data_IF_388384607349
#
_entry.id   IF_388384607349
#
_cell.length_a   1.000
_cell.length_b   1.000
_cell.length_c   1.000
_cell.angle_alpha   90.00
_cell.angle_beta   90.00
_cell.angle_gamma   90.00
#
_symmetry.space_group_name_H-M   'P 1'
#
loop_
_entity.id
_entity.type
_entity.pdbx_description
1 polymer ?
#
# COMPACT_ATOMS: atom_id res chain seq x y z
N UNK A 1 33.59 -2.42 -9.53
CA UNK A 1 33.24 -2.42 -10.54
C UNK A 1 31.54 -2.93 -11.14
N UNK A 2 31.42 -1.37 -11.73
CA UNK A 2 30.04 -1.51 -11.84
C UNK A 2 29.12 -2.24 -12.79
N UNK A 3 28.78 -3.69 -12.56
CA UNK A 3 28.04 -4.17 -13.99
C UNK A 3 27.01 -3.22 -14.21
N UNK A 4 27.04 -2.53 -14.79
CA UNK A 4 25.73 -2.16 -15.68
C UNK A 4 25.20 -3.14 -16.01
N UNK A 5 24.25 -3.89 -15.40
CA UNK A 5 23.29 -4.82 -15.83
C UNK A 5 22.16 -3.52 -17.02
N UNK A 6 22.45 -4.44 -18.57
CA UNK A 6 21.50 -4.06 -19.19
C UNK A 6 19.78 -4.07 -18.40
N UNK A 7 19.16 -3.34 -18.14
CA UNK A 7 17.87 -3.40 -17.25
C UNK A 7 16.76 -3.55 -18.07
N UNK A 8 16.56 -5.17 -18.26
CA UNK A 8 15.28 -5.39 -18.58
C UNK A 8 14.82 -4.74 -18.13
N UNK A 9 13.50 -3.80 -18.50
CA UNK A 9 12.47 -3.26 -17.37
C UNK A 9 11.70 -4.40 -17.17
N UNK A 10 11.79 -4.46 -15.66
CA UNK A 10 10.42 -5.68 -15.37
C UNK A 10 8.86 -4.82 -15.70
N UNK A 11 8.32 -5.86 -16.28
CA UNK A 11 7.13 -5.76 -16.24
C UNK A 11 6.45 -4.80 -15.00
N UNK A 12 5.40 -3.85 -15.26
CA UNK A 12 4.81 -3.30 -14.25
C UNK A 12 4.06 -4.20 -13.55
N UNK A 13 4.18 -4.26 -12.27
CA UNK A 13 2.66 -4.84 -11.50
C UNK A 13 1.91 -4.33 -11.22
N UNK A 14 0.81 -4.76 -11.77
CA UNK A 14 -0.26 -4.64 -12.43
C UNK A 14 -0.92 -4.61 -11.14
N UNK A 15 -2.58 -4.22 -11.08
CA UNK A 15 -3.06 -3.97 -9.89
C UNK A 15 -4.61 -4.55 -10.56
N UNK A 16 -5.28 -5.73 -10.50
CA UNK A 16 -6.19 -6.19 -10.22
C UNK A 16 -7.35 -6.93 -9.22
N UNK A 17 -8.44 -6.11 -9.29
CA UNK A 17 -9.75 -5.91 -8.20
C UNK A 17 -10.85 -6.69 -8.62
N UNK A 18 -11.47 -7.33 -7.83
CA UNK A 18 -13.02 -8.50 -7.90
C UNK A 18 -13.23 -8.26 -7.00
N UNK A 19 -15.05 -7.50 -7.03
CA UNK A 19 -15.63 -7.29 -5.68
C UNK A 19 -17.14 -6.55 -6.02
N UNK A 20 -17.63 -6.20 -4.90
CA UNK A 20 -18.81 -5.16 -5.30
C UNK A 20 -18.46 -3.68 -5.12
N UNK A 21 -19.93 -2.63 -4.63
CA UNK A 21 -19.40 -1.70 -4.44
C UNK A 21 -18.54 -1.06 -3.67
N UNK A 22 -17.94 -1.19 -2.96
CA UNK A 22 -16.77 -0.93 -1.83
C UNK A 22 -15.42 -0.73 -3.41
N UNK A 23 -15.46 -1.43 -4.35
CA UNK A 23 -14.06 -1.44 -4.95
C UNK A 23 -14.58 -0.90 -6.36
N UNK A 24 -15.99 -1.17 -6.66
CA UNK A 24 -16.58 -0.27 -7.66
C UNK A 24 -15.98 1.67 -8.20
N UNK A 25 -15.23 1.27 -9.12
CA UNK A 25 -14.38 2.83 -9.54
C UNK A 25 -15.23 3.29 -10.91
N UNK A 26 -16.61 2.73 -10.88
CA UNK A 26 -17.35 3.47 -12.07
C UNK A 26 -17.86 2.52 -12.92
N UNK A 27 -17.34 0.96 -12.85
CA UNK A 27 -18.01 0.44 -13.72
C UNK A 27 -19.15 -0.28 -13.77
N UNK A 28 -20.04 -0.03 -13.17
CA UNK A 28 -21.22 -0.25 -13.23
C UNK A 28 -21.82 1.20 -13.97
N UNK A 29 -21.26 2.13 -13.38
CA UNK A 29 -21.83 3.56 -13.74
C UNK A 29 -21.60 3.65 -15.47
N UNK A 30 -20.49 3.12 -15.90
CA UNK A 30 -20.16 3.12 -17.29
C UNK A 30 -21.00 2.02 -18.10
N UNK A 31 -21.27 0.35 -17.51
CA UNK A 31 -22.46 -0.08 -18.37
C UNK A 31 -23.79 0.07 -18.03
N UNK A 32 -24.16 0.92 -16.96
CA UNK A 32 -24.96 1.56 -17.07
C UNK A 32 -25.79 2.45 -17.92
N UNK A 33 -25.06 2.97 -18.41
CA UNK A 33 -24.86 4.91 -19.19
C UNK A 33 -25.02 6.01 -17.99
N UNK A 34 -24.33 5.64 -17.32
CA UNK A 34 -24.04 6.34 -16.59
C UNK A 34 -25.55 6.83 -15.60
N UNK A 35 -26.40 6.00 -15.39
CA UNK A 35 -27.34 5.91 -14.99
C UNK A 35 -27.75 5.19 -13.39
N UNK A 36 -26.33 4.40 -13.05
CA UNK A 36 -26.06 3.82 -11.83
C UNK A 36 -24.50 3.88 -11.32
N UNK A 37 -24.48 4.81 -9.94
CA UNK A 37 -25.70 4.76 -9.03
C UNK A 37 -26.30 6.37 -9.32
N UNK A 38 -27.63 6.23 -8.64
CA UNK A 38 -28.44 7.86 -9.41
C UNK A 38 -28.41 8.83 -8.29
N UNK A 39 -28.24 8.57 -7.22
CA UNK A 39 -28.45 9.17 -5.59
C UNK A 39 -28.19 8.41 -4.65
N UNK A 40 -27.53 8.96 -3.51
CA UNK A 40 -27.29 10.61 -3.62
C UNK A 40 -26.01 10.82 -4.69
N UNK A 41 -25.71 11.73 -4.57
CA UNK A 41 -24.80 12.79 -5.79
C UNK A 41 -23.50 11.59 -5.72
N UNK A 42 -23.01 11.16 -6.29
CA UNK A 42 -22.18 10.15 -5.59
C UNK A 42 -20.76 10.69 -6.61
N UNK A 43 -19.77 10.19 -6.03
CA UNK A 43 -18.12 11.34 -7.36
C UNK A 43 -18.30 10.27 -8.23
N UNK A 44 -18.52 10.49 -9.57
CA UNK A 44 -17.84 10.18 -10.52
C UNK A 44 -18.74 8.35 -10.69
N UNK A 45 -19.72 7.85 -9.98
CA UNK A 45 -19.86 6.84 -10.62
C UNK A 45 -19.68 5.47 -9.54
N UNK A 46 -18.52 6.01 -8.29
CA UNK A 46 -18.09 5.60 -7.21
C UNK A 46 -18.99 5.36 -5.81
N UNK A 47 -19.19 4.14 -5.69
CA UNK A 47 -20.30 4.28 -4.33
C UNK A 47 -20.08 5.00 -3.32
N UNK A 48 -19.46 6.57 -3.24
CA UNK A 48 -18.65 7.14 -2.35
C UNK A 48 -18.95 8.25 -2.51
N UNK A 49 -18.24 10.28 -1.97
CA UNK A 49 -18.15 10.97 -2.11
C UNK A 49 -16.52 11.28 -2.88
N UNK A 50 -16.04 10.38 -3.25
CA UNK A 50 -14.57 10.70 -3.92
C UNK A 50 -13.97 8.91 -4.29
N UNK A 51 -12.41 8.64 -4.31
CA UNK A 51 -11.92 7.31 -4.04
C UNK A 51 -12.10 6.78 -3.12
N UNK A 52 -12.24 5.28 -4.04
CA UNK A 52 -12.80 4.13 -2.89
C UNK A 52 -11.38 3.45 -2.43
N UNK A 53 -11.23 3.26 -1.32
CA UNK A 53 -10.18 2.04 -0.61
C UNK A 53 -8.90 1.52 -1.49
N UNK A 54 -9.41 0.76 -2.64
CA UNK A 54 -8.53 0.36 -3.75
C UNK A 54 -7.82 1.48 -5.15
N UNK A 55 -8.48 2.86 -4.97
CA UNK A 55 -8.07 3.65 -5.38
C UNK A 55 -7.14 4.33 -4.72
N UNK A 56 -7.61 4.46 -3.25
CA UNK A 56 -6.16 4.88 -2.39
C UNK A 56 -5.36 3.93 -2.58
N UNK A 57 -5.23 2.71 -2.13
CA UNK A 57 -4.68 1.69 -2.52
C UNK A 57 -3.48 1.70 -3.15
N UNK A 58 -4.31 1.77 -4.60
CA UNK A 58 -3.11 1.89 -5.47
C UNK A 58 -2.23 3.12 -5.90
N UNK A 59 -2.84 3.95 -5.45
CA UNK A 59 -1.93 5.16 -5.43
C UNK A 59 -0.44 4.83 -4.44
N UNK A 60 -1.34 4.64 -3.30
CA UNK A 60 -0.01 4.08 -1.87
C UNK A 60 0.61 3.79 -2.30
N UNK A 61 0.61 2.40 -2.92
CA UNK A 61 1.64 1.62 -3.82
C UNK A 61 2.30 2.06 -4.98
N UNK A 62 2.06 2.86 -5.63
CA UNK A 62 2.36 3.20 -7.21
C UNK A 62 2.21 1.90 -8.39
N UNK A 63 0.99 1.83 -7.83
CA UNK A 63 0.42 0.18 -8.78
C UNK A 63 -0.83 1.34 -9.59
N UNK A 64 -0.66 0.92 -10.63
CA UNK A 64 -1.99 1.20 -12.03
C UNK A 64 -3.35 0.80 -11.70
N UNK A 65 -4.08 1.37 -11.49
CA UNK A 65 -5.50 0.65 -11.88
C UNK A 65 -6.43 1.58 -12.84
N UNK A 66 -7.04 0.49 -13.73
CA UNK A 66 -8.42 1.28 -14.60
C UNK A 66 -9.59 0.18 -14.40
N UNK A 67 -10.04 0.90 -15.32
CA UNK A 67 -11.73 0.23 -15.08
C UNK A 67 -11.27 -1.43 -16.10
N UNK A 68 -10.00 -0.97 -16.62
CA UNK A 68 -9.71 -2.82 -17.32
C UNK A 68 -9.39 -3.61 -16.56
N UNK A 69 -8.41 -3.38 -15.20
CA UNK A 69 -7.90 -4.05 -14.45
C UNK A 69 -8.63 -4.21 -12.78
N UNK A 70 -10.14 -3.04 -13.04
CA UNK A 70 -10.76 -3.47 -11.95
C UNK A 70 -12.13 -4.12 -12.41
N UNK A 71 -12.34 -4.92 -12.04
CA UNK A 71 -13.99 -5.91 -12.07
C UNK A 71 -15.01 -5.78 -11.52
N UNK A 72 -15.07 -5.05 -10.27
CA UNK A 72 -15.49 -4.98 -9.45
C UNK A 72 -17.01 -4.33 -9.85
N UNK A 73 -18.01 -4.96 -9.71
CA UNK A 73 -19.00 -4.40 -9.67
C UNK A 73 -20.41 -3.56 -8.88
N UNK A 74 -20.89 -3.13 -8.66
CA UNK A 74 -21.60 -2.37 -7.74
C UNK A 74 -23.30 -3.44 -7.27
N UNK A 75 -23.45 -4.04 -6.26
CA UNK A 75 -24.01 -4.92 -6.20
C UNK A 75 -23.91 -6.70 -6.25
N UNK A 76 -22.66 -6.88 -6.42
CA UNK A 76 -22.19 -7.90 -7.33
C UNK A 76 -22.58 -8.83 -5.10
N UNK A 77 -22.90 -10.13 -5.60
CA UNK A 77 -22.36 -11.31 -4.35
C UNK A 77 -21.21 -11.86 -4.71
N UNK A 78 -20.84 -12.84 -4.07
CA UNK A 78 -19.89 -14.11 -4.37
C UNK A 78 -20.35 -14.56 -4.85
N UNK A 79 -21.30 -15.17 -5.62
CA UNK A 79 -21.90 -16.04 -6.43
C UNK A 79 -21.67 -15.70 -7.57
N UNK A 80 -22.38 -16.12 -8.70
CA UNK A 80 -22.68 -15.35 -9.84
C UNK A 80 -23.25 -14.53 -10.09
N UNK A 81 -24.45 -13.86 -9.62
CA UNK A 81 -25.34 -13.27 -9.10
C UNK A 81 -25.15 -11.76 -9.16
N UNK A 82 -25.47 -10.99 -9.46
CA UNK A 82 -26.07 -9.75 -8.95
C UNK A 82 -27.34 -9.28 -9.71
N UNK A 83 -27.72 -8.50 -9.10
CA UNK A 83 -29.15 -7.83 -9.22
C UNK A 83 -29.26 -6.41 -8.66
N UNK A 84 -29.28 -5.58 -10.19
CA UNK A 84 -29.56 -3.97 -9.66
C UNK A 84 -30.95 -3.34 -10.23
N UNK A 85 -31.29 -2.53 -9.05
CA UNK A 85 -32.54 -2.21 -10.02
C UNK A 85 -32.10 -0.53 -10.33
N UNK A 86 -32.93 -0.58 -11.60
CA UNK A 86 -32.66 0.57 -12.10
C UNK A 86 -34.40 1.31 -12.24
N UNK A 87 -34.09 2.48 -11.65
CA UNK A 87 -35.52 3.14 -11.34
C UNK A 87 -36.02 3.32 -13.37
N UNK A 88 -35.34 3.53 -13.93
CA UNK A 88 -36.22 3.33 -15.44
C UNK A 88 -36.41 2.36 -16.26
N UNK A 89 -35.44 1.19 -16.25
CA UNK A 89 -35.33 -0.11 -16.70
C UNK A 89 -35.94 -1.28 -15.90
N UNK A 90 -36.56 -1.08 -14.59
CA UNK A 90 -36.68 -2.24 -13.60
C UNK A 90 -35.25 -3.08 -13.25
N UNK A 91 -35.40 -4.04 -12.85
CA UNK A 91 -34.20 -5.34 -12.63
C UNK A 91 -33.13 -5.59 -13.73
N UNK A 92 -31.63 -5.02 -13.62
CA UNK A 92 -30.63 -5.08 -14.53
C UNK A 92 -29.86 -6.70 -13.75
N UNK A 93 -29.56 -7.46 -14.56
CA UNK A 93 -28.54 -8.51 -14.17
C UNK A 93 -27.38 -8.25 -14.02
N UNK A 94 -26.53 -8.17 -13.31
CA UNK A 94 -25.06 -8.06 -13.16
C UNK A 94 -24.54 -9.62 -13.31
N UNK A 95 -23.07 -10.01 -13.10
CA UNK A 95 -22.80 -10.58 -12.78
C UNK A 95 -21.84 -10.60 -11.46
N UNK A 96 -21.63 -11.96 -10.49
CA UNK A 96 -21.33 -11.70 -9.13
C UNK A 96 -19.81 -12.19 -9.03
N UNK A 97 -19.13 -12.35 -8.06
CA UNK A 97 -17.55 -12.54 -7.89
C UNK A 97 -16.95 -13.60 -9.00
N UNK A 98 -18.02 -14.66 -9.02
CA UNK A 98 -17.47 -15.76 -9.69
C UNK A 98 -17.41 -16.03 -11.33
N UNK A 99 -18.50 -14.59 -11.64
CA UNK A 99 -18.30 -14.40 -13.24
C UNK A 99 -17.20 -13.30 -13.65
N UNK A 100 -17.06 -12.21 -12.37
CA UNK A 100 -16.16 -11.62 -12.67
C UNK A 100 -14.61 -12.53 -12.75
N UNK A 101 -14.71 -13.16 -12.06
CA UNK A 101 -13.22 -14.12 -12.18
C UNK A 101 -13.36 -14.73 -13.32
N UNK A 102 -14.41 -15.50 -14.06
CA UNK A 102 -14.21 -16.25 -15.14
C UNK A 102 -14.00 -14.83 -16.05
N UNK A 103 -14.41 -14.15 -16.02
CA UNK A 103 -14.21 -12.85 -17.27
C UNK A 103 -12.59 -12.66 -17.01
N UNK A 104 -12.24 -12.13 -16.39
CA UNK A 104 -10.71 -11.82 -15.88
C UNK A 104 -9.82 -13.15 -16.95
N UNK A 105 -10.49 -14.72 -15.99
CA UNK A 105 -9.69 -15.77 -16.67
C UNK A 105 -9.63 -15.81 -18.24
N UNK A 106 -10.62 -15.34 -19.30
CA UNK A 106 -10.35 -15.27 -20.37
C UNK A 106 -9.59 -14.05 -21.13
N UNK A 107 -9.45 -13.08 -20.17
CA UNK A 107 -8.87 -12.08 -21.02
C UNK A 107 -7.44 -11.75 -20.12
N UNK A 108 -6.85 -12.72 -19.34
CA UNK A 108 -6.13 -12.30 -18.51
C UNK A 108 -4.47 -12.27 -19.45
N UNK A 109 -4.55 -12.66 -20.27
CA UNK A 109 -3.31 -13.14 -21.31
C UNK A 109 -3.43 -11.46 -22.14
N UNK A 110 -4.61 -10.92 -22.92
CA UNK A 110 -4.48 -9.71 -23.58
C UNK A 110 -4.44 -8.53 -22.25
N UNK A 111 -4.59 -8.49 -21.18
CA UNK A 111 -4.28 -7.84 -20.11
C UNK A 111 -2.55 -7.63 -19.58
N UNK A 112 -2.30 -8.62 -19.98
CA UNK A 112 -0.95 -9.39 -19.31
C UNK A 112 -0.77 -9.80 -18.10
N UNK A 113 -1.61 -10.03 -17.26
CA UNK A 113 -1.55 -10.89 -15.73
C UNK A 113 -0.19 -11.41 -15.76
N UNK A 114 0.19 -11.28 -14.74
CA UNK A 114 1.67 -12.19 -14.46
C UNK A 114 1.59 -12.45 -12.83
N UNK A 115 2.14 -13.42 -12.32
CA UNK A 115 2.37 -13.77 -11.41
C UNK A 115 2.51 -13.37 -10.11
N UNK A 116 3.20 -11.90 -10.38
CA UNK A 116 3.60 -10.98 -9.05
C UNK A 116 2.71 -9.84 -9.07
N UNK A 117 2.16 -9.91 -10.14
CA UNK A 117 0.82 -8.65 -10.23
C UNK A 117 -0.42 -8.86 -8.58
N UNK A 118 -0.86 -8.15 -8.32
CA UNK A 118 -1.49 -7.80 -7.05
C UNK A 118 -3.46 -7.96 -7.33
N UNK A 119 -3.56 -8.94 -7.11
CA UNK A 119 -5.11 -9.60 -7.26
C UNK A 119 -5.94 -9.56 -5.89
N UNK A 120 -6.90 -8.76 -5.90
CA UNK A 120 -7.56 -8.09 -4.57
C UNK A 120 -9.25 -8.77 -4.85
N UNK A 121 -9.96 -9.61 -4.54
CA UNK A 121 -10.85 -9.65 -3.92
C UNK A 121 -11.31 -9.18 -2.63
N UNK A 122 -12.23 -8.58 -2.86
CA UNK A 122 -13.40 -8.46 -1.69
C UNK A 122 -15.01 -8.03 -1.84
N UNK A 123 -15.41 -8.82 -1.49
CA UNK A 123 -16.87 -8.97 -1.49
C UNK A 123 -17.77 -9.59 -1.11
N UNK A 124 -18.98 -10.07 -0.23
CA UNK A 124 -19.54 -10.93 0.70
C UNK A 124 -21.12 -10.01 1.27
N UNK A 125 -20.63 -8.26 1.31
CA UNK A 125 -21.56 -7.37 1.80
C UNK A 125 -22.81 -8.11 1.65
N UNK A 126 -23.33 -7.76 0.18
CA UNK A 126 -24.43 -8.07 -0.43
C UNK A 126 -24.66 -9.57 0.03
N UNK A 127 -24.36 -10.21 0.20
CA UNK A 127 -25.03 -11.66 0.38
C UNK A 127 -25.46 -11.74 1.63
N UNK A 128 -24.93 -11.13 2.65
CA UNK A 128 -24.92 -10.77 4.51
C UNK A 128 -26.05 -9.86 4.45
N UNK A 129 -26.48 -8.08 3.79
CA UNK A 129 -27.49 -7.29 4.20
C UNK A 129 -28.55 -7.59 3.63
N UNK A 130 -29.02 -8.61 2.57
CA UNK A 130 -29.70 -9.55 2.46
C UNK A 130 -30.85 -9.95 3.33
N UNK A 131 -29.70 -10.26 4.72
CA UNK A 131 -30.30 -11.15 5.49
C UNK A 131 -30.77 -9.98 6.72
N UNK A 132 -31.06 -8.45 6.09
CA UNK A 132 -31.92 -7.81 7.33
C UNK A 132 -33.22 -8.23 7.04
N UNK A 133 -33.54 -8.01 5.67
CA UNK A 133 -35.18 -8.45 5.38
C UNK A 133 -35.54 -9.67 5.49
N UNK A 134 -34.27 -10.94 4.98
CA UNK A 134 -35.09 -12.07 4.93
C UNK A 134 -33.31 -13.06 5.88
N UNK A 135 -34.08 -12.89 7.43
CA UNK A 135 -32.93 -13.74 8.00
C UNK A 135 -32.92 -15.06 8.18
N UNK A 136 -33.18 -15.91 6.91
CA UNK A 136 -33.61 -17.32 7.23
C UNK A 136 -32.01 -17.53 6.54
N UNK A 137 -31.67 -18.91 7.20
CA UNK A 137 -30.35 -19.73 7.15
C UNK A 137 -28.87 -18.98 7.30
N UNK A 138 -28.23 -18.13 8.30
CA UNK A 138 -27.26 -17.64 7.82
C UNK A 138 -26.02 -17.89 7.74
N UNK A 139 -25.96 -19.35 8.92
CA UNK A 139 -24.51 -20.24 8.25
C UNK A 139 -24.36 -20.91 7.13
N UNK A 140 -25.91 -20.92 6.34
CA UNK A 140 -25.61 -21.56 4.95
C UNK A 140 -25.02 -20.05 3.90
N UNK A 141 -25.56 -18.67 4.15
CA UNK A 141 -25.23 -18.14 3.48
C UNK A 141 -23.44 -17.97 3.96
N UNK A 142 -23.19 -17.60 4.94
CA UNK A 142 -21.36 -18.12 5.42
C UNK A 142 -20.39 -18.89 4.73
N UNK A 143 -21.52 -20.10 5.00
CA UNK A 143 -20.72 -21.53 3.91
C UNK A 143 -20.60 -21.39 2.40
N UNK A 144 -21.56 -20.67 1.84
CA UNK A 144 -21.98 -20.26 0.56
C UNK A 144 -20.89 -19.07 0.15
N UNK A 145 -20.93 -18.03 0.75
CA UNK A 145 -19.96 -17.12 0.52
C UNK A 145 -18.52 -17.31 0.60
N UNK A 146 -18.18 -17.92 1.90
CA UNK A 146 -16.77 -18.88 2.22
C UNK A 146 -16.41 -19.54 1.18
N UNK A 147 -17.43 -20.45 0.85
CA UNK A 147 -16.86 -21.76 -0.46
C UNK A 147 -16.86 -20.75 -1.87
N UNK A 148 -17.10 -19.79 -1.83
CA UNK A 148 -17.59 -19.00 -3.34
C UNK A 148 -15.90 -18.33 -3.36
N UNK A 149 -15.76 -17.56 -2.33
CA UNK A 149 -14.55 -16.55 -2.58
C UNK A 149 -13.23 -17.56 -2.54
N UNK A 150 -12.72 -18.31 -1.60
CA UNK A 150 -12.13 -19.70 -1.81
C UNK A 150 -12.24 -19.95 -3.19
N UNK A 151 -12.91 -20.28 -4.07
CA UNK A 151 -13.76 -20.74 -5.40
C UNK A 151 -12.54 -19.92 -6.28
N UNK A 152 -13.03 -18.69 -6.32
CA UNK A 152 -12.38 -17.41 -6.46
C UNK A 152 -10.87 -17.61 -6.46
N UNK A 153 -10.74 -17.38 -5.50
CA UNK A 153 -8.71 -17.63 -4.61
C UNK A 153 -8.32 -18.97 -5.54
N UNK A 154 -8.39 -19.81 -5.63
CA UNK A 154 -8.42 -21.02 -6.46
C UNK A 154 -8.26 -21.13 -8.40
N UNK A 155 -8.81 -20.31 -8.43
CA UNK A 155 -9.11 -19.88 -10.08
C UNK A 155 -8.21 -18.62 -10.39
N UNK A 156 -7.85 -17.95 -9.35
CA UNK A 156 -6.66 -16.56 -9.97
C UNK A 156 -5.48 -17.49 -9.58
N UNK A 157 -5.17 -18.52 -8.52
CA UNK A 157 -3.76 -19.45 -8.39
C UNK A 157 -3.71 -19.74 -9.65
N UNK A 158 -4.92 -20.70 -9.85
CA UNK A 158 -4.88 -21.83 -10.78
C UNK A 158 -4.01 -20.91 -12.47
N UNK A 159 -4.77 -19.81 -12.38
CA UNK A 159 -4.55 -18.73 -13.75
C UNK A 159 -3.16 -18.35 -13.53
N UNK A 160 -2.13 -18.90 -12.40
CA UNK A 160 -1.17 -18.08 -12.21
C UNK A 160 -0.91 -17.05 -10.92
N UNK A 161 -2.12 -16.55 -10.71
CA UNK A 161 -1.26 -15.83 -9.69
C UNK A 161 -1.06 -15.91 -8.41
N UNK A 162 0.37 -15.21 -7.97
CA UNK A 162 0.95 -15.55 -6.73
C UNK A 162 0.14 -14.53 -5.65
N UNK A 163 0.35 -13.55 -5.53
CA UNK A 163 0.01 -12.92 -4.70
C UNK A 163 -1.74 -12.18 -4.63
N UNK A 164 -2.44 -12.93 -3.97
CA UNK A 164 -3.77 -13.16 -3.72
C UNK A 164 -4.24 -12.29 -2.34
N UNK A 165 -4.61 -10.89 -2.42
CA UNK A 165 -5.45 -10.40 -1.30
C UNK A 165 -6.54 -10.53 -1.26
N UNK A 166 -7.25 -11.06 -0.17
CA UNK A 166 -8.53 -11.88 0.17
C UNK A 166 -8.97 -10.45 1.45
N UNK A 167 -10.05 -9.55 1.49
CA UNK A 167 -10.66 -8.82 2.60
C UNK A 167 -11.86 -9.58 3.61
N UNK A 168 -11.22 -9.50 4.47
CA UNK A 168 -12.04 -9.67 5.41
C UNK A 168 -13.40 -8.78 5.11
N UNK A 169 -14.59 -9.35 5.60
CA UNK A 169 -15.66 -8.07 5.98
C UNK A 169 -15.62 -7.16 6.99
N UNK A 170 -15.93 -6.02 7.08
CA UNK A 170 -16.10 -5.10 8.09
C UNK A 170 -17.26 -5.49 8.85
N UNK A 171 -17.14 -5.17 10.28
CA UNK A 171 -18.29 -5.24 10.83
C UNK A 171 -19.77 -4.46 10.02
N UNK A 172 -20.29 -5.70 9.60
CA UNK A 172 -21.30 -5.17 9.29
C UNK A 172 -22.75 -4.25 9.96
N UNK A 173 -22.52 -4.94 11.37
CA UNK A 173 -23.70 -4.45 12.43
C UNK A 173 -23.38 -3.36 12.19
N UNK A 174 -22.13 -2.35 12.37
CA UNK A 174 -21.59 -0.48 12.35
C UNK A 174 -22.39 -0.28 11.15
N UNK A 175 -22.82 -0.54 10.16
CA UNK A 175 -23.30 -0.19 8.94
C UNK A 175 -24.68 0.65 9.25
N UNK A 176 -24.84 1.69 8.72
CA UNK A 176 -26.16 2.46 9.20
C UNK A 176 -27.59 1.78 8.90
N UNK A 177 -27.74 1.07 7.79
CA UNK A 177 -28.90 0.37 7.37
C UNK A 177 -29.30 -0.72 8.37
N UNK A 178 -27.83 -1.40 9.08
CA UNK A 178 -27.88 -2.42 10.22
C UNK A 178 -28.33 -1.99 11.60
N UNK A 179 -27.79 -0.45 11.96
CA UNK A 179 -28.33 0.06 12.84
C UNK A 179 -29.68 0.56 12.90
N UNK A 180 -30.16 1.06 12.24
CA UNK A 180 -31.58 1.15 11.64
C UNK A 180 -32.33 0.42 11.82
N UNK A 181 -32.20 -0.86 11.32
CA UNK A 181 -33.13 -1.91 11.41
C UNK A 181 -32.85 -2.80 12.99
N UNK A 182 -32.03 -2.01 13.94
CA UNK A 182 -32.02 -2.88 15.18
C UNK A 182 -31.08 -3.81 14.97
N UNK A 183 -30.35 -4.04 13.95
CA UNK A 183 -29.52 -5.49 14.16
C UNK A 183 -28.13 -5.55 14.11
N UNK A 184 -27.22 -4.21 14.66
CA UNK A 184 -25.96 -4.31 15.39
C UNK A 184 -25.46 -5.83 16.01
N UNK A 185 -26.02 -6.52 16.67
CA UNK A 185 -25.47 -7.92 17.58
C UNK A 185 -25.51 -8.65 16.47
N UNK A 186 -27.02 -8.93 15.85
CA UNK A 186 -26.58 -9.79 15.33
C UNK A 186 -26.15 -9.94 14.19
N UNK A 187 -25.89 -9.10 13.47
CA UNK A 187 -24.66 -8.74 12.09
C UNK A 187 -23.48 -8.43 12.37
N UNK A 188 -22.65 -8.16 13.75
CA UNK A 188 -21.35 -8.18 14.24
C UNK A 188 -21.56 -9.58 14.20
N UNK A 189 -22.06 -10.52 14.93
CA UNK A 189 -21.92 -12.04 15.20
C UNK A 189 -21.27 -12.80 13.86
N UNK A 190 -23.03 -12.34 12.50
CA UNK A 190 -22.55 -12.87 11.48
C UNK A 190 -21.11 -12.18 11.10
N UNK A 191 -20.73 -11.08 10.86
CA UNK A 191 -19.04 -10.76 10.47
C UNK A 191 -18.01 -11.96 11.10
N UNK A 192 -18.40 -11.62 12.13
CA UNK A 192 -17.12 -12.36 13.32
C UNK A 192 -17.31 -14.13 12.66
N UNK A 193 -18.47 -14.63 12.56
CA UNK A 193 -18.52 -15.83 12.09
C UNK A 193 -18.12 -15.96 11.17
N UNK A 194 -18.08 -15.48 9.57
CA UNK A 194 -18.02 -15.28 8.23
C UNK A 194 -16.47 -15.05 8.47
N UNK A 195 -15.51 -14.08 8.66
CA UNK A 195 -14.46 -13.79 9.04
C UNK A 195 -13.75 -14.93 9.11
N UNK A 196 -13.85 -15.97 10.48
CA UNK A 196 -13.60 -16.63 11.13
C UNK A 196 -13.21 -18.18 10.49
N UNK A 197 -14.40 -17.86 9.54
CA UNK A 197 -14.52 -18.89 8.72
C UNK A 197 -13.46 -19.24 7.42
N UNK A 198 -13.59 -17.91 6.95
CA UNK A 198 -12.67 -17.51 5.52
C UNK A 198 -11.73 -17.57 6.09
N UNK A 199 -11.01 -16.94 7.38
CA UNK A 199 -9.65 -17.12 7.73
C UNK A 199 -9.17 -18.78 7.70
N UNK A 200 -10.12 -19.37 8.55
CA UNK A 200 -9.61 -20.98 8.43
C UNK A 200 -9.55 -21.61 6.96
N UNK A 201 -10.62 -21.23 5.94
CA UNK A 201 -10.67 -21.97 4.73
C UNK A 201 -9.19 -21.40 3.33
N UNK A 202 -8.76 -20.29 3.72
CA UNK A 202 -7.52 -19.54 3.19
C UNK A 202 -6.69 -20.37 3.83
N UNK A 203 -6.30 -20.00 5.16
CA UNK A 203 -4.96 -21.01 5.50
C UNK A 203 -4.67 -22.57 5.49
N UNK A 204 -5.93 -23.00 5.23
CA UNK A 204 -5.50 -24.97 5.14
C UNK A 204 -5.10 -24.80 3.20
N UNK A 205 -5.75 -23.48 2.52
CA UNK A 205 -5.37 -23.62 1.05
C UNK A 205 -3.88 -23.00 1.17
N UNK A 206 -3.37 -22.06 1.83
CA UNK A 206 -2.06 -21.50 1.43
C UNK A 206 -0.78 -22.66 2.15
N UNK A 207 -1.27 -23.23 3.37
CA UNK A 207 -0.32 -24.80 3.35
C UNK A 207 -0.49 -25.78 2.26
N UNK A 208 -1.66 -25.36 1.48
CA UNK A 208 -1.36 -26.70 0.51
C UNK A 208 -0.67 -25.99 -0.75
N UNK A 209 -0.44 -24.69 -0.82
CA UNK A 209 -0.16 -24.22 -1.81
C UNK A 209 1.18 -23.08 -1.63
N UNK A 210 2.00 -23.31 -0.99
CA UNK A 210 3.29 -22.54 -0.24
C UNK A 210 3.84 -21.71 -1.07
N UNK A 211 3.94 -21.98 -2.46
CA UNK A 211 4.66 -21.06 -3.65
C UNK A 211 3.36 -19.81 -3.61
N UNK A 212 2.19 -20.17 -3.03
CA UNK A 212 1.23 -18.30 -3.11
C UNK A 212 1.32 -17.47 -1.71
N UNK A 213 1.24 -16.07 -2.35
CA UNK A 213 1.02 -15.06 -0.86
C UNK A 213 -0.74 -15.01 -0.82
N UNK A 214 -1.17 -15.58 -0.09
CA UNK A 214 -2.75 -15.24 0.75
C UNK A 214 -2.56 -14.51 1.71
N UNK A 215 -2.52 -13.52 1.09
CA UNK A 215 -2.64 -11.82 2.20
C UNK A 215 -4.27 -11.64 2.51
N UNK A 216 -4.46 -12.33 4.06
CA UNK A 216 -5.86 -11.92 4.69
C UNK A 216 -5.95 -10.65 5.45
N UNK A 217 -6.55 -9.77 4.73
CA UNK A 217 -6.97 -8.19 5.31
C UNK A 217 -8.33 -8.27 6.03
N UNK A 218 -7.63 -7.97 7.27
CA UNK A 218 -8.52 -7.47 8.28
C UNK A 218 -9.03 -6.22 8.44
N UNK A 219 -10.71 -6.18 8.28
CA UNK A 219 -11.64 -4.39 7.89
C UNK A 219 -12.20 -4.69 9.08
N UNK A 220 -12.33 -5.69 9.78
CA UNK A 220 -13.23 -5.81 10.81
C UNK A 220 -12.73 -5.18 12.45
N UNK A 221 -11.77 -5.22 12.85
CA UNK A 221 -11.45 -4.50 13.80
C UNK A 221 -10.66 -2.98 13.85
N UNK A 222 -10.43 -2.31 12.28
CA UNK A 222 -10.14 -1.13 11.81
C UNK A 222 -11.39 0.02 12.06
N UNK A 223 -12.69 -0.86 12.03
CA UNK A 223 -14.25 -0.05 11.99
C UNK A 223 -14.65 -0.01 13.04
N UNK A 224 -14.05 -1.44 14.04
CA UNK A 224 -14.48 -1.21 15.45
C UNK A 224 -13.29 -0.13 16.20
N UNK A 225 -12.15 -0.12 15.90
CA UNK A 225 -11.65 1.39 16.64
C UNK A 225 -12.31 2.61 16.01
N UNK A 226 -12.68 2.84 15.04
CA UNK A 226 -12.83 4.07 14.48
C UNK A 226 -14.53 3.99 15.66
N UNK A 227 -15.47 3.33 15.50
CA UNK A 227 -16.34 3.63 16.28
C UNK A 227 -16.27 3.81 17.83
N UNK A 228 -15.23 3.34 18.49
CA UNK A 228 -15.06 2.96 19.64
C UNK A 228 -14.38 4.54 19.96
N UNK A 229 -13.11 5.23 19.20
CA UNK A 229 -12.53 6.50 19.23
C UNK A 229 -12.69 7.27 17.79
N UNK A 230 -13.50 7.67 17.84
CA UNK A 230 -13.77 8.23 16.12
C UNK A 230 -12.69 9.65 16.24
N UNK A 231 -12.66 10.19 17.40
CA UNK A 231 -12.00 10.92 17.17
C UNK A 231 -10.25 11.52 16.87
N UNK A 232 -9.93 10.00 17.14
CA UNK A 232 -8.61 9.60 16.86
C UNK A 232 -8.14 9.49 15.27
N UNK A 233 -9.31 8.93 14.66
CA UNK A 233 -9.00 9.30 13.45
C UNK A 233 -9.80 10.44 12.50
N UNK A 234 -10.28 11.23 12.87
CA UNK A 234 -11.16 12.96 13.26
C UNK A 234 -12.37 12.58 12.57
N UNK A 235 -12.88 11.58 13.28
CA UNK A 235 -14.08 11.70 13.06
C UNK A 235 -15.11 12.21 13.81
N UNK A 236 -16.35 12.88 13.53
CA UNK A 236 -17.38 13.27 14.74
C UNK A 236 -18.71 12.61 14.40
N UNK A 237 -18.75 12.02 13.12
CA UNK A 237 -19.98 10.56 13.24
C UNK A 237 -19.50 9.50 12.78
N UNK A 238 -19.76 8.55 12.64
CA UNK A 238 -19.59 7.39 12.69
C UNK A 238 -20.80 6.25 12.88
N UNK A 239 -21.85 6.76 12.71
CA UNK A 239 -23.01 5.97 12.94
C UNK A 239 -23.99 6.55 11.38
N UNK A 240 -24.31 7.75 11.58
CA UNK A 240 -25.59 8.14 10.90
C UNK A 240 -24.40 9.00 8.98
N UNK A 241 -25.68 8.33 7.89
CA UNK A 241 -24.83 8.33 6.93
C UNK A 241 -24.98 10.31 6.55
N UNK A 242 -23.98 10.78 5.50
CA UNK A 242 -24.07 11.93 5.68
C UNK A 242 -24.84 12.35 4.71
N UNK A 243 -25.71 11.48 3.44
CA UNK A 243 -26.69 11.49 2.45
C UNK A 243 -27.10 13.07 1.52
N UNK A 244 -26.61 13.61 1.65
CA UNK A 244 -26.40 15.12 0.43
C UNK A 244 -25.32 15.70 1.40
N UNK A 245 -24.68 16.79 0.22
CA UNK A 245 -23.52 17.76 0.67
C UNK A 245 -23.88 19.09 1.16
N UNK A 246 -25.66 19.33 1.40
CA UNK A 246 -25.77 20.39 1.67
C UNK A 246 -25.87 20.91 3.43
N UNK A 247 -24.70 20.85 3.68
CA UNK A 247 -24.18 21.05 4.93
C UNK A 247 -22.67 20.86 6.09
N UNK A 248 -22.78 19.67 5.63
CA UNK A 248 -21.72 18.67 6.38
C UNK A 248 -20.19 18.69 5.58
N UNK A 249 -19.27 18.70 6.67
CA UNK A 249 -17.83 18.56 5.96
C UNK A 249 -17.94 16.69 6.35
N UNK A 250 -17.74 16.08 5.01
CA UNK A 250 -17.52 14.81 4.34
C UNK A 250 -16.85 14.53 5.16
N UNK A 251 -15.49 15.26 5.60
CA UNK A 251 -14.14 14.40 6.17
C UNK A 251 -14.57 14.21 7.29
N UNK A 252 -15.62 14.46 8.43
CA UNK A 252 -16.09 14.10 9.53
C UNK A 252 -16.82 13.00 9.89
N UNK A 253 -17.56 12.31 8.87
CA UNK A 253 -18.46 11.57 8.81
C UNK A 253 -17.38 10.07 8.18
N UNK A 254 -17.91 9.23 8.64
CA UNK A 254 -17.64 7.62 8.15
C UNK A 254 -18.30 7.40 6.65
N UNK A 255 -19.46 7.12 7.01
CA UNK A 255 -20.43 6.75 6.04
C UNK A 255 -20.66 8.15 5.00
N UNK A 256 -21.11 7.88 3.72
CA UNK A 256 -21.68 8.79 2.87
C UNK A 256 -23.15 8.03 2.87
N UNK A 257 -23.55 7.35 2.39
CA UNK A 257 -24.76 6.33 2.44
C UNK A 257 -25.10 5.34 4.03
N UNK A 258 -26.43 4.67 3.67
CA UNK A 258 -26.47 3.87 4.82
C UNK A 258 -25.17 2.27 4.54
N UNK A 259 -24.97 2.54 3.55
CA UNK A 259 -23.43 0.75 3.21
C UNK A 259 -22.50 1.57 3.08
N UNK A 260 -22.19 2.66 2.33
CA UNK A 260 -20.86 2.73 1.83
C UNK A 260 -19.82 3.82 2.87
N UNK A 261 -18.86 3.60 2.94
CA UNK A 261 -18.39 4.95 3.41
C UNK A 261 -18.07 6.08 2.49
N UNK A 262 -17.09 7.40 3.52
CA UNK A 262 -16.84 8.25 2.62
C UNK A 262 -15.53 7.95 2.47
N UNK A 263 -14.86 8.60 0.99
CA UNK A 263 -13.62 8.84 1.14
C UNK A 263 -12.49 8.32 2.17
N UNK A 264 -12.76 9.13 3.41
CA UNK A 264 -12.05 9.35 4.37
C UNK A 264 -12.07 8.23 5.03
N UNK A 265 -13.47 7.43 5.41
CA UNK A 265 -13.39 5.84 5.69
C UNK A 265 -13.08 4.75 5.06
N UNK A 266 -13.25 4.99 3.98
CA UNK A 266 -12.42 4.29 2.46
C UNK A 266 -10.73 4.08 2.42
N UNK A 267 -9.98 5.12 3.06
CA UNK A 267 -8.46 5.81 3.70
C UNK A 267 -8.46 4.56 4.85
N UNK A 268 -9.33 4.43 5.86
CA UNK A 268 -9.04 3.57 7.26
C UNK A 268 -8.71 2.39 6.55
N UNK A 269 -9.70 1.81 5.46
CA UNK A 269 -9.66 0.26 4.81
C UNK A 269 -8.73 0.20 3.68
N UNK A 270 -8.19 1.51 3.52
CA UNK A 270 -7.08 1.31 2.59
C UNK A 270 -5.53 1.19 3.21
N UNK A 271 -5.59 1.52 4.47
CA UNK A 271 -4.57 1.80 5.25
C UNK A 271 -4.29 0.16 5.61
N UNK A 272 -5.87 -0.40 6.14
CA UNK A 272 -5.87 -1.96 6.79
C UNK A 272 -4.60 -2.78 5.30
N UNK A 273 -5.61 -2.25 4.11
CA UNK A 273 -4.67 -3.50 3.27
C UNK A 273 -3.48 -2.94 2.70
N UNK A 274 -3.16 -2.01 3.10
CA UNK A 274 -1.52 -1.35 2.49
C UNK A 274 -0.77 -1.97 3.59
N UNK A 275 -1.00 -2.16 4.89
CA UNK A 275 -0.16 -2.58 5.92
C UNK A 275 -0.13 -4.52 6.00
N UNK A 276 -1.24 -5.07 5.40
CA UNK A 276 -1.51 -6.57 5.24
C UNK A 276 -0.61 -7.00 4.11
N UNK A 277 -0.69 -6.13 2.81
CA UNK A 277 -0.09 -6.21 2.17
C UNK A 277 1.65 -6.12 2.20
N UNK A 278 2.62 -5.00 2.24
CA UNK A 278 3.67 -4.97 2.17
C UNK A 278 4.49 -5.65 2.96
N UNK A 279 3.71 -6.47 4.59
CA UNK A 279 4.24 -7.45 5.57
C UNK A 279 4.17 -9.14 5.00
N UNK A 280 2.60 -8.96 4.25
CA UNK A 280 2.04 -10.27 3.68
C UNK A 280 3.20 -10.79 2.58
N UNK A 281 3.78 -10.44 1.47
CA UNK A 281 4.19 -10.58 0.27
C UNK A 281 5.84 -10.52 0.90
N UNK A 282 6.55 -11.25 0.77
CA UNK A 282 7.80 -12.03 0.96
C UNK A 282 8.71 -11.84 0.44
N UNK A 283 8.72 -11.61 -1.48
CA UNK A 283 9.31 -12.07 -2.35
C UNK A 283 9.52 -10.90 -2.77
N UNK A 284 11.09 -10.97 -2.81
CA UNK A 284 12.10 -10.13 -3.71
C UNK A 284 12.39 -9.82 -5.01
N UNK A 285 11.97 -8.12 -4.84
CA UNK A 285 11.24 -7.63 -6.27
C UNK A 285 12.58 -6.36 -6.22
N UNK A 286 12.81 -6.48 -7.80
CA UNK A 286 13.53 -5.20 -8.31
C UNK A 286 12.67 -4.22 -9.28
N UNK A 287 12.68 -3.01 -8.43
CA UNK A 287 11.99 -1.84 -9.73
C UNK A 287 12.72 -1.08 -10.26
N UNK A 288 12.08 -0.16 -11.11
CA UNK A 288 13.01 0.89 -11.25
C UNK A 288 12.22 2.00 -12.13
N UNK A 289 12.21 3.03 -11.35
CA UNK A 289 11.43 3.85 -12.09
C UNK A 289 11.92 5.00 -13.63
N UNK A 290 11.04 5.82 -13.75
CA UNK A 290 11.89 5.88 -15.58
C UNK A 290 11.99 7.24 -15.31
N UNK A 291 11.85 8.42 -16.17
CA UNK A 291 12.97 9.42 -16.17
C UNK A 291 12.12 11.07 -15.46
N UNK A 292 11.16 11.05 -14.72
CA UNK A 292 9.86 11.80 -14.48
C UNK A 292 9.78 10.91 -13.06
N UNK A 293 9.30 11.81 -11.93
CA UNK A 293 8.99 11.32 -10.63
C UNK A 293 8.18 10.35 -10.64
N UNK A 294 8.73 9.05 -9.76
CA UNK A 294 7.72 8.20 -9.39
C UNK A 294 7.74 7.77 -8.12
N UNK A 295 6.74 6.94 -7.78
CA UNK A 295 6.32 6.31 -6.45
C UNK A 295 6.66 4.86 -6.63
N UNK A 296 7.58 4.07 -5.61
CA UNK A 296 8.20 2.64 -5.73
C UNK A 296 8.06 2.17 -4.93
N UNK A 297 6.72 1.14 -4.45
CA UNK A 297 7.14 0.70 -3.43
C UNK A 297 6.92 -1.12 -3.30
N UNK A 298 7.79 -1.44 -2.52
CA UNK A 298 7.61 -2.75 -2.50
C UNK A 298 7.42 -3.53 -0.82
N UNK A 299 7.55 -4.67 -0.89
CA UNK A 299 7.44 -5.32 0.17
C UNK A 299 8.11 -6.08 1.57
N UNK A 300 7.62 -7.21 1.88
CA UNK A 300 8.75 -7.62 3.06
C UNK A 300 9.68 -8.46 2.46
N UNK A 301 10.28 -8.73 0.89
CA UNK A 301 10.98 -9.21 0.50
C UNK A 301 12.63 -8.33 0.52
N UNK A 302 14.00 -9.03 0.08
CA UNK A 302 14.74 -8.16 -0.22
C UNK A 302 14.78 -7.54 -1.55
N UNK A 303 14.75 -6.50 -1.20
CA UNK A 303 13.99 -5.70 -2.63
C UNK A 303 15.56 -4.60 -3.26
N UNK A 304 15.23 -4.27 -4.46
CA UNK A 304 16.08 -3.26 -5.18
C UNK A 304 15.33 -2.30 -5.66
N UNK A 305 15.46 -1.21 -5.17
CA UNK A 305 14.90 0.21 -6.24
C UNK A 305 15.86 0.73 -6.12
N UNK A 306 15.19 1.73 -7.92
CA UNK A 306 16.43 2.17 -8.33
C UNK A 306 15.30 3.64 -9.16
N UNK A 307 14.97 4.62 -8.58
CA UNK A 307 14.37 6.29 -8.91
C UNK A 307 14.73 6.66 -10.53
N UNK A 308 15.97 6.84 -9.98
CA UNK A 308 16.93 7.00 -11.55
C UNK A 308 16.66 8.58 -11.94
N UNK A 309 15.56 9.14 -12.24
CA UNK A 309 15.29 10.78 -12.48
C UNK A 309 14.68 11.26 -12.04
N UNK A 310 14.16 12.64 -11.42
CA UNK A 310 12.54 12.88 -11.06
C UNK A 310 12.60 12.96 -9.48
N UNK A 311 12.01 13.64 -9.05
CA UNK A 311 12.01 13.55 -7.51
C UNK A 311 10.89 12.20 -7.36
N UNK A 312 11.84 11.58 -6.81
CA UNK A 312 10.86 10.07 -6.54
C UNK A 312 10.85 9.94 -5.45
N UNK A 313 10.02 8.79 -5.29
CA UNK A 313 9.42 8.42 -3.60
C UNK A 313 10.08 7.03 -3.68
N UNK A 314 10.74 6.19 -2.70
CA UNK A 314 11.44 5.35 -2.70
C UNK A 314 10.81 4.60 -1.31
N UNK A 315 10.35 3.27 -1.14
CA UNK A 315 9.98 2.40 0.01
C UNK A 315 10.15 0.87 -0.25
N UNK A 316 11.10 0.44 0.19
CA UNK A 316 11.18 -0.89 0.54
C UNK A 316 10.75 -0.93 2.35
N UNK A 317 10.50 -2.54 2.67
CA UNK A 317 10.05 -2.45 3.87
C UNK A 317 10.74 -3.88 4.89
N UNK A 318 10.07 -5.03 4.66
CA UNK A 318 11.29 -5.69 5.74
C UNK A 318 12.20 -6.27 4.98
N UNK A 319 13.26 -7.04 6.23
CA UNK A 319 14.48 -7.42 5.36
C UNK A 319 15.60 -6.17 4.62
N UNK A 320 16.83 -6.81 4.19
CA UNK A 320 17.66 -6.09 3.75
C UNK A 320 17.79 -5.40 2.42
N UNK A 321 17.25 -4.12 2.02
CA UNK A 321 16.72 -3.76 0.75
C UNK A 321 18.40 -2.83 0.10
N UNK A 322 18.12 -2.60 -1.16
CA UNK A 322 19.02 -1.40 -1.89
C UNK A 322 17.71 -0.21 -2.40
N UNK A 323 18.21 1.17 -1.80
CA UNK A 323 17.49 1.43 -2.30
C UNK A 323 18.63 2.99 -3.22
N UNK A 324 18.09 3.49 -4.50
CA UNK A 324 19.25 4.44 -5.39
C UNK A 324 17.96 4.90 -5.61
N UNK A 325 17.74 6.54 -5.39
CA UNK A 325 16.96 8.02 -5.58
C UNK A 325 17.46 7.98 -7.03
N UNK A 326 18.60 8.39 -7.31
CA UNK A 326 18.95 8.68 -8.89
C UNK A 326 19.17 10.56 -8.28
N UNK A 327 18.58 11.07 -9.46
CA UNK A 327 18.96 12.49 -10.17
C UNK A 327 17.41 13.03 -9.60
N UNK A 328 17.44 14.14 -8.75
CA UNK A 328 16.32 14.95 -8.22
C UNK A 328 16.37 14.61 -6.49
N UNK A 329 15.24 15.69 -5.90
CA UNK A 329 15.08 15.57 -4.91
C UNK A 329 14.23 14.21 -4.48
N UNK A 330 14.59 13.45 -3.77
CA UNK A 330 13.74 12.39 -3.63
C UNK A 330 13.95 11.81 -1.95
N UNK A 331 12.40 10.85 -1.88
CA UNK A 331 12.23 10.16 -0.46
C UNK A 331 12.52 8.93 -0.21
N UNK A 332 13.55 8.86 0.22
CA UNK A 332 13.95 7.21 0.29
C UNK A 332 13.68 6.66 2.13
N UNK A 333 12.70 5.44 1.94
CA UNK A 333 12.46 4.76 2.99
C UNK A 333 12.61 3.37 3.38
N UNK A 334 14.14 3.11 3.89
CA UNK A 334 14.60 1.42 4.02
C UNK A 334 13.15 0.75 4.57
N UNK A 335 13.26 0.88 5.78
CA UNK A 335 12.07 0.03 6.42
C UNK A 335 12.66 -0.97 7.82
N UNK A 336 12.18 -2.00 7.58
CA UNK A 336 12.63 -3.17 8.82
C UNK A 336 13.91 -3.88 8.29
N UNK A 337 15.24 -3.44 8.73
CA UNK A 337 15.91 -4.46 7.83
C UNK A 337 17.74 -3.62 8.31
N UNK A 338 18.84 -3.75 7.04
CA UNK A 338 20.20 -3.43 7.34
C UNK A 338 20.28 -2.97 5.95
N UNK A 339 19.58 -1.75 5.42
CA UNK A 339 19.54 -1.20 4.42
C UNK A 339 20.62 -0.44 3.41
N UNK A 340 20.25 -0.43 2.60
CA UNK A 340 21.41 0.42 1.58
C UNK A 340 21.16 1.03 0.84
N UNK A 341 20.72 2.69 1.26
CA UNK A 341 20.20 4.10 0.81
C UNK A 341 21.01 4.91 0.07
N UNK A 342 21.10 5.35 -1.46
CA UNK A 342 21.92 6.36 -1.86
C UNK A 342 21.32 7.14 -2.65
N UNK A 343 20.95 8.86 -1.83
CA UNK A 343 20.17 9.72 -2.17
C UNK A 343 20.47 9.86 -3.82
N UNK A 344 22.08 10.20 -4.12
CA UNK A 344 22.27 10.56 -5.53
C UNK A 344 22.17 12.06 -5.84
N UNK A 345 21.97 12.43 -6.88
CA UNK A 345 22.31 14.02 -6.83
C UNK A 345 20.99 14.99 -6.88
N UNK A 346 20.76 15.66 -5.78
CA UNK A 346 19.88 16.52 -5.54
C UNK A 346 19.59 16.91 -3.84
N UNK A 347 18.34 17.01 -3.38
CA UNK A 347 18.21 16.77 -1.60
C UNK A 347 17.50 16.38 -1.56
N UNK A 348 17.97 14.90 -0.97
CA UNK A 348 17.19 13.24 -0.48
C UNK A 348 16.72 13.61 0.90
N UNK A 349 15.94 13.24 1.23
CA UNK A 349 15.76 12.39 2.30
C UNK A 349 15.53 11.10 2.93
N UNK A 350 16.38 10.82 4.17
CA UNK A 350 16.55 9.01 3.42
C UNK A 350 16.63 8.76 5.22
N UNK A 351 15.47 7.72 5.01
CA UNK A 351 15.31 7.02 6.42
C UNK A 351 15.56 5.45 6.29
N UNK A 352 16.58 5.61 7.21
CA UNK A 352 17.10 3.93 6.80
C UNK A 352 16.04 2.87 8.06
N UNK A 353 15.08 3.36 9.00
CA UNK A 353 14.10 2.57 9.94
C UNK A 353 14.70 1.49 11.01
N UNK A 354 14.43 0.25 10.70
CA UNK A 354 14.94 -0.32 12.01
C UNK A 354 15.68 -1.47 11.79
N UNK A 355 17.20 -1.16 12.03
CA UNK A 355 18.17 -2.18 11.89
C UNK A 355 19.68 -1.12 11.75
N UNK A 356 20.68 -1.79 11.14
CA UNK A 356 21.60 -0.98 11.17
C UNK A 356 21.86 -0.77 9.66
N UNK A 357 21.44 0.88 9.56
CA UNK A 357 21.52 1.14 7.83
C UNK A 357 22.78 1.86 7.64
N UNK A 358 22.64 1.82 5.89
CA UNK A 358 24.29 2.22 5.83
C UNK A 358 23.46 3.09 4.20
N UNK A 359 23.87 4.40 4.87
CA UNK A 359 24.33 5.71 4.05
C UNK A 359 25.28 5.93 3.27
N UNK A 360 24.76 5.68 1.49
CA UNK A 360 26.22 6.06 1.29
C UNK A 360 26.52 6.89 0.02
N UNK A 361 27.54 7.70 0.20
CA UNK A 361 27.75 8.32 -1.05
C UNK A 361 29.29 8.10 -1.68
N UNK A 362 28.70 8.44 -2.80
CA UNK A 362 29.71 7.95 -4.22
C UNK A 362 30.20 9.28 -4.82
N UNK A 363 29.95 10.15 -4.45
CA UNK A 363 30.78 11.62 -5.03
C UNK A 363 30.23 12.78 -4.42
N UNK A 364 31.02 13.90 -5.13
CA UNK A 364 30.59 15.75 -4.69
C UNK A 364 29.20 15.95 -4.96
N UNK A 365 28.46 15.26 -5.60
CA UNK A 365 27.08 16.14 -6.27
C UNK A 365 25.77 15.40 -5.14
N UNK A 366 26.38 14.38 -4.75
CA UNK A 366 25.45 14.02 -3.74
C UNK A 366 24.87 14.89 -2.64
N UNK A 367 25.12 15.64 -2.24
CA UNK A 367 25.92 16.55 -1.21
C UNK A 367 24.74 17.62 -0.59
N UNK A 368 23.87 17.33 -0.10
CA UNK A 368 22.74 18.15 0.33
C UNK A 368 21.41 17.18 1.34
N UNK A 369 22.00 15.68 1.60
CA UNK A 369 20.61 15.40 1.93
C UNK A 369 20.35 15.33 3.92
N UNK A 370 19.18 14.97 3.58
CA UNK A 370 18.72 14.69 5.20
C UNK A 370 18.23 13.28 5.77
N UNK A 371 19.26 13.00 6.39
CA UNK A 371 18.77 11.60 7.27
C UNK A 371 17.93 11.59 8.42
N UNK A 372 17.02 11.05 8.42
CA UNK A 372 16.11 12.09 9.18
C UNK A 372 16.06 10.81 10.57
N UNK A 373 16.45 10.03 10.65
CA UNK A 373 16.17 8.68 11.82
C UNK A 373 17.52 8.09 12.07
N UNK A 374 18.88 8.70 12.23
CA UNK A 374 20.30 7.73 12.29
C UNK A 374 20.22 7.83 13.87
N UNK A 375 20.54 6.56 13.93
CA UNK A 375 21.08 5.87 15.11
C UNK A 375 22.38 5.20 15.26
N UNK A 376 23.22 6.38 16.47
CA UNK A 376 24.00 6.30 16.65
C UNK A 376 24.98 5.28 16.79
N UNK A 377 24.60 4.44 17.53
CA UNK A 377 24.56 2.67 17.84
C UNK A 377 24.86 1.64 16.55
N UNK A 378 23.99 2.00 15.65
CA UNK A 378 24.04 1.49 14.75
C UNK A 378 24.14 1.72 13.07
N UNK A 379 23.98 2.41 12.99
CA UNK A 379 24.03 2.95 11.34
C UNK A 379 25.39 3.54 11.15
N UNK A 380 25.46 3.77 9.49
CA UNK A 380 26.68 4.19 9.18
C UNK A 380 26.61 5.19 7.93
N UNK A 381 27.58 5.58 7.66
CA UNK A 381 27.42 6.53 6.51
C UNK A 381 28.83 6.17 6.39
N UNK A 382 28.36 5.58 5.13
CA UNK A 382 29.73 4.82 3.51
C UNK A 382 30.12 6.00 2.80
N UNK A 383 31.32 6.28 3.36
CA UNK A 383 32.06 7.13 2.69
C UNK A 383 33.13 6.44 1.42
N UNK A 384 33.49 4.98 1.44
CA UNK A 384 34.40 4.17 0.91
C UNK A 384 34.89 4.69 -0.41
N UNK A 385 33.53 4.70 -0.93
CA UNK A 385 33.77 5.39 -2.84
C UNK A 385 34.62 6.75 -2.79
N UNK A 386 34.40 7.54 -1.83
CA UNK A 386 34.70 8.95 -1.69
C UNK A 386 35.99 8.91 -1.38
N UNK A 387 36.45 8.14 -0.57
CA UNK A 387 38.11 7.39 -0.20
C UNK A 387 38.85 6.96 -1.02
N UNK A 388 38.05 5.80 -1.53
CA UNK A 388 38.70 4.64 -2.43
C UNK A 388 39.24 5.49 -3.49
N UNK A 389 38.83 6.82 -4.09
CA UNK A 389 39.20 6.80 -5.60
C UNK A 389 40.54 8.02 -5.29
N UNK A 390 40.52 8.04 -4.07
CA UNK A 390 41.99 9.09 -4.09
C UNK A 390 42.81 8.29 -3.29
N UNK A 391 44.17 7.36 -3.68
CA UNK A 391 44.61 6.74 -3.04
C UNK A 391 45.58 8.01 -1.25
N UNK A 392 44.63 7.17 -0.10
CA UNK A 392 45.00 8.00 0.72
C UNK A 392 46.08 7.09 1.82
N UNK A 393 47.15 6.90 1.14
CA UNK A 393 48.11 6.25 2.08
C UNK A 393 48.27 6.19 3.27
N UNK A 394 47.96 6.67 4.22
CA UNK A 394 47.92 7.38 5.52
C UNK A 394 46.60 6.71 6.70
N UNK A 395 46.95 5.90 7.53
CA UNK A 395 45.98 5.34 8.86
C UNK A 395 45.07 6.99 9.14
N UNK A 396 44.25 6.49 8.96
CA UNK A 396 42.99 6.95 10.32
C UNK A 396 43.67 8.34 10.39
N UNK A 397 42.98 9.46 10.13
CA UNK A 397 42.68 10.85 10.90
C UNK A 397 41.10 10.87 10.76
N UNK A 398 40.03 10.67 10.78
CA UNK A 398 38.30 10.92 10.74
C UNK A 398 38.58 12.14 10.40
N UNK A 399 38.74 12.73 11.78
CA UNK A 399 38.63 14.43 12.15
C UNK A 399 39.98 15.14 10.89
N UNK A 400 40.50 14.41 10.47
CA UNK A 400 41.12 15.28 9.08
C UNK A 400 40.29 15.51 7.40
N UNK A 401 39.72 14.49 7.43
CA UNK A 401 38.16 14.58 6.27
C UNK A 401 37.43 14.48 6.46
N UNK A 402 36.73 14.47 7.81
CA UNK A 402 34.90 15.03 7.96
C UNK A 402 35.39 15.97 8.97
N UNK A 403 34.31 16.75 9.09
CA UNK A 403 33.79 17.95 10.04
C UNK A 403 32.67 18.17 10.32
N UNK A 404 31.98 17.89 11.96
CA UNK A 404 30.96 18.14 12.45
C UNK A 404 30.68 19.10 12.93
N UNK A 405 28.86 19.37 12.21
CA UNK A 405 28.83 20.86 13.19
C UNK A 405 27.29 20.78 13.63
N UNK A 406 26.78 21.34 14.76
CA UNK A 406 25.86 21.37 15.52
C UNK A 406 24.90 22.06 14.88
N UNK A 407 23.62 22.00 15.11
CA UNK A 407 22.76 23.03 14.24
C UNK A 407 21.47 22.97 15.04
N UNK A 408 20.43 23.95 15.06
CA UNK A 408 19.22 23.45 15.47
C UNK A 408 18.09 22.52 15.68
N UNK A 409 18.99 22.08 14.09
CA UNK A 409 17.86 21.14 13.23
C UNK A 409 18.57 19.66 13.18
N UNK A 410 20.00 19.60 13.83
CA UNK A 410 20.67 18.42 14.13
C UNK A 410 22.37 18.60 13.75
N UNK A 411 22.82 17.37 13.13
CA UNK A 411 24.25 17.47 13.22
C UNK A 411 24.47 17.71 11.48
N UNK A 412 24.75 18.54 11.20
CA UNK A 412 25.90 18.66 9.43
C UNK A 412 26.94 17.76 9.54
N UNK A 413 27.20 16.82 8.68
CA UNK A 413 28.32 15.97 8.32
C UNK A 413 29.20 17.14 7.22
N UNK A 414 30.09 17.63 7.32
CA UNK A 414 30.90 18.13 6.38
C UNK A 414 32.29 16.94 6.03
N UNK A 415 32.10 16.90 4.55
CA UNK A 415 33.52 15.99 4.23
C UNK A 415 34.43 16.83 3.07
N UNK A 416 35.94 16.63 3.09
CA UNK A 416 36.81 17.08 2.48
C UNK A 416 36.87 16.03 1.24
N UNK A 417 35.75 16.60 0.02
CA UNK A 417 36.34 15.76 -1.12
C UNK A 417 37.02 16.45 -2.01
N UNK A 418 38.10 16.99 -1.69
CA UNK A 418 39.23 16.89 -3.12
C UNK A 418 40.53 16.23 -2.20
N UNK A 419 40.74 16.05 -0.54
CA UNK A 419 41.84 15.17 -0.25
C UNK A 419 42.57 16.07 -0.01
N UNK A 420 43.02 17.32 -0.32
CA UNK A 420 44.47 18.43 -0.20
C UNK A 420 44.83 18.62 1.46
N UNK A 421 43.44 18.67 2.13
CA UNK A 421 43.68 19.23 3.51
C UNK A 421 43.55 20.60 4.24
N UNK A 422 43.37 21.42 2.65
CA UNK A 422 43.73 22.69 2.78
C UNK A 422 42.38 23.88 2.59
N UNK A 423 41.30 23.03 3.36
CA UNK A 423 40.05 24.06 2.63
C UNK A 423 39.59 23.27 1.77
N UNK A 424 37.97 23.28 1.72
CA UNK A 424 37.01 22.80 0.88
C UNK A 424 35.80 21.66 1.01
N UNK A 425 35.97 21.74 2.41
CA UNK A 425 34.65 21.00 3.04
C UNK A 425 33.43 21.15 2.90
N UNK A 426 32.70 20.10 1.72
CA UNK A 426 31.26 20.84 1.47
C UNK A 426 30.30 19.95 2.40
N UNK A 427 29.29 20.48 2.40
CA UNK A 427 28.03 19.66 2.83
C UNK A 427 27.87 18.09 2.62
N UNK A 428 28.07 17.66 2.55
CA UNK A 428 27.40 16.43 2.82
C UNK A 428 25.86 15.84 3.00
N UNK A 429 25.53 15.99 4.63
CA UNK A 429 24.27 15.46 4.97
C UNK A 429 24.22 16.23 6.09
N UNK A 430 22.50 16.19 6.56
CA UNK A 430 21.99 16.42 7.79
C UNK A 430 21.36 15.58 8.62
N UNK A 431 22.08 15.29 9.67
CA UNK A 431 21.59 14.33 10.79
C UNK A 431 20.37 14.80 11.53
N UNK A 432 19.14 14.50 10.74
CA UNK A 432 18.05 15.29 11.95
C UNK A 432 18.22 15.01 13.48
N UNK A 433 18.34 15.69 14.12
CA UNK A 433 18.05 15.35 15.66
C UNK A 433 18.98 14.48 16.34
N UNK A 434 20.35 14.68 15.33
CA UNK A 434 21.79 13.74 16.17
C UNK A 434 22.04 14.97 16.93
N UNK A 435 22.84 14.60 18.06
CA UNK A 435 23.96 15.64 18.63
C UNK A 435 25.11 15.23 18.15
N UNK A 436 26.04 16.15 17.79
CA UNK A 436 27.56 16.04 17.03
C UNK A 436 28.22 15.25 18.04
N UNK A 437 27.93 15.29 19.35
CA UNK A 437 28.96 15.30 20.64
C UNK A 437 28.88 13.12 20.85
N UNK A 438 27.53 12.83 20.30
CA UNK A 438 27.15 11.10 19.91
C UNK A 438 27.47 10.48 18.84
N UNK A 439 28.95 11.33 17.93
CA UNK A 439 29.35 10.41 16.79
C UNK A 439 30.70 10.71 16.89
N UNK A 440 30.95 9.27 16.23
CA UNK A 440 32.89 9.10 16.63
C UNK A 440 33.01 8.39 14.88
N UNK A 441 34.17 8.20 14.87
CA UNK A 441 35.02 7.59 13.66
C UNK A 441 34.27 6.29 13.68
N UNK A 442 33.48 5.30 14.66
CA UNK A 442 32.69 4.06 14.23
C UNK A 442 31.45 4.49 13.31
N UNK A 443 30.51 5.82 13.19
CA UNK A 443 29.84 5.68 12.85
C UNK A 443 30.33 6.09 11.04
N UNK A 444 31.48 6.01 10.32
CA UNK A 444 31.75 6.54 9.33
C UNK A 444 32.63 5.47 8.68
N UNK A 445 31.88 5.13 7.60
CA UNK A 445 32.93 3.81 6.99
C UNK A 445 33.43 4.23 5.60
N UNK A 446 34.87 4.29 5.58
CA UNK A 446 36.19 4.99 5.17
C UNK A 446 36.82 4.01 3.92
N UNK A 447 37.00 2.39 4.09
CA UNK A 447 37.41 1.83 3.48
C UNK A 447 36.41 0.25 3.80
N UNK A 448 37.09 -0.30 2.60
CA UNK A 448 36.29 -1.57 2.47
C UNK A 448 36.67 -3.25 3.64
#
# INVERSE_FOLDING_TARGET
>A
MIVEATAQTQPSVDFFVFGDSLSDIGNLFAKTLRRIPPSPDYFEGRFSNGSLAVEILAQDLGLPLSLKTNFAIGGARTDRTNNVDDSTFGLIQFGGLLTQIDSFQSQAAELGAGAEDLYLVWAGGNDFLNLIDNPANPTAVVTAAVTNILTSVRSLAAAGAKNIVVAQTPNLGRVPLSLEAGQLQSLTQLSVAFNTALAAALNQFEQAAPDKNIILTDLFTPIESVAQNPSTFGFTNVTDPLKDTAGGNANQFFFWDDAHPTTRGHGVFAEAFRAAIVTGINDNLTRSGSATSDRLVTFAGRDTLNGRKGDDYLEANGRQDVLLGGDGDDVLLGGDGNDRLTGGAGRDQLTGGAGRDRFIYTGAGEGRDTITDFETERDRIDLTEIFDRRVFTRPNRFEAYVRLGQTTEGTIVRVDTNGNLRGGFKTMTLLSDVNAGDLSAANFQVSG
#
